data_IF_064491866004
#
_entry.id   IF_064491866004
#
_cell.length_a   1.000
_cell.length_b   1.000
_cell.length_c   1.000
_cell.angle_alpha   90.00
_cell.angle_beta   90.00
_cell.angle_gamma   90.00
#
_symmetry.space_group_name_H-M   'P 1'
#
loop_
_entity.id
_entity.type
_entity.pdbx_description
1 polymer ?
#
# COMPACT_ATOMS: atom_id res chain seq x y z
N UNK A 1 30.77 1.67 -3.39
CA UNK A 1 29.63 2.82 -3.58
C UNK A 1 28.37 2.23 -3.00
N UNK A 2 27.82 3.09 -2.60
CA UNK A 2 26.01 2.60 -2.54
C UNK A 2 25.40 2.73 -4.11
N UNK A 3 24.48 1.71 -4.13
CA UNK A 3 23.67 1.49 -5.11
C UNK A 3 22.43 2.94 -5.15
N UNK A 4 22.04 2.94 -5.95
CA UNK A 4 20.83 4.08 -6.38
C UNK A 4 20.16 4.17 -5.69
N UNK A 5 19.29 4.74 -5.03
CA UNK A 5 17.78 4.10 -4.36
C UNK A 5 16.58 3.91 -5.58
N UNK A 6 15.89 3.21 -5.78
CA UNK A 6 14.86 2.78 -6.22
C UNK A 6 14.01 4.04 -6.19
N UNK A 7 13.47 4.56 -7.18
CA UNK A 7 11.90 5.56 -7.29
C UNK A 7 11.24 4.90 -8.37
N UNK A 8 10.07 4.73 -7.73
CA UNK A 8 9.27 4.04 -8.56
C UNK A 8 7.83 4.45 -8.18
N UNK A 9 6.70 4.57 -9.25
CA UNK A 9 5.33 5.32 -9.14
C UNK A 9 4.38 4.17 -9.76
N UNK A 10 3.28 3.97 -9.46
CA UNK A 10 2.32 3.30 -10.12
C UNK A 10 0.77 3.56 -9.86
N UNK A 11 0.10 4.04 -10.82
CA UNK A 11 -1.34 4.37 -10.74
C UNK A 11 -2.31 3.33 -10.82
N UNK A 12 -3.94 3.41 -10.49
CA UNK A 12 -4.85 2.78 -10.95
C UNK A 12 -6.24 3.64 -10.79
N UNK A 13 -6.93 3.46 -11.75
CA UNK A 13 -8.09 4.51 -11.56
C UNK A 13 -9.56 3.66 -11.27
N UNK A 14 -10.34 4.87 -10.88
CA UNK A 14 -11.30 4.19 -10.03
C UNK A 14 -12.76 5.05 -10.91
N UNK A 15 -13.16 4.47 -12.31
CA UNK A 15 -14.24 4.95 -12.85
C UNK A 15 -15.49 5.30 -12.26
N UNK A 16 -16.11 6.26 -11.85
CA UNK A 16 -17.43 6.36 -10.91
C UNK A 16 -17.41 6.58 -9.67
N UNK A 17 -16.02 6.38 -9.23
CA UNK A 17 -16.23 6.52 -7.57
C UNK A 17 -15.48 8.37 -7.46
N UNK A 18 -15.73 8.64 -6.67
CA UNK A 18 -15.19 10.19 -6.07
C UNK A 18 -13.82 9.87 -5.36
N UNK A 19 -12.85 10.76 -5.40
CA UNK A 19 -12.14 11.05 -4.14
C UNK A 19 -13.01 10.99 -2.54
N UNK A 20 -13.54 11.70 -2.66
CA UNK A 20 -14.50 11.89 -1.10
C UNK A 20 -14.79 10.39 -0.79
N UNK A 21 -15.41 9.48 -1.92
CA UNK A 21 -15.90 7.74 -1.67
C UNK A 21 -14.94 7.07 -1.34
N UNK A 22 -13.36 7.52 -1.86
CA UNK A 22 -12.34 6.24 -1.96
C UNK A 22 -11.91 7.04 -0.68
N UNK A 23 -11.43 7.82 -0.28
CA UNK A 23 -10.65 8.45 0.45
C UNK A 23 -10.55 7.41 2.14
N UNK A 24 -11.84 7.60 2.92
CA UNK A 24 -12.06 6.72 3.82
C UNK A 24 -11.69 5.47 4.04
N UNK A 25 -11.51 4.28 2.87
CA UNK A 25 -11.10 3.52 2.69
C UNK A 25 -9.57 3.46 2.88
N UNK A 26 -8.66 4.21 2.23
CA UNK A 26 -7.44 4.57 1.62
C UNK A 26 -7.00 4.85 3.49
N UNK A 27 -7.93 5.95 3.73
CA UNK A 27 -7.25 6.37 5.15
C UNK A 27 -7.27 5.89 6.56
N UNK A 28 -7.73 4.77 6.31
CA UNK A 28 -7.80 3.23 7.41
C UNK A 28 -6.81 2.65 7.46
N UNK A 29 -5.76 2.93 7.73
CA UNK A 29 -4.06 1.88 8.02
C UNK A 29 -4.25 0.76 8.12
N UNK A 30 -5.34 0.37 8.28
CA UNK A 30 -5.45 -1.13 8.96
C UNK A 30 -6.18 -1.75 7.74
N UNK A 31 -7.11 -1.61 6.62
CA UNK A 31 -7.91 -1.84 5.58
C UNK A 31 -7.55 -2.78 4.73
N UNK A 32 -5.76 -3.28 4.87
CA UNK A 32 -4.47 -3.57 3.90
C UNK A 32 -5.19 -4.99 3.78
N UNK A 33 -5.76 -5.80 4.84
CA UNK A 33 -5.86 -7.28 4.70
C UNK A 33 -7.48 -7.42 3.70
N UNK A 34 -7.85 -6.29 3.50
CA UNK A 34 -9.71 -6.39 3.11
C UNK A 34 -9.24 -5.89 1.64
N UNK A 35 -8.50 -5.20 1.20
CA UNK A 35 -8.16 -4.78 -0.24
C UNK A 35 -6.88 -5.40 -0.61
N UNK A 36 -5.84 -6.31 -0.09
CA UNK A 36 -4.92 -6.40 -1.01
C UNK A 36 -5.17 -8.27 -0.03
N UNK A 37 -5.59 -8.84 -1.09
CA UNK A 37 -5.29 -10.49 0.10
C UNK A 37 -4.40 -10.83 0.26
N UNK A 38 -3.20 -10.48 -0.16
CA UNK A 38 -1.60 -11.05 0.09
C UNK A 38 -1.46 -10.75 1.11
N UNK A 39 -1.97 -9.59 1.69
CA UNK A 39 -1.86 -9.32 2.93
C UNK A 39 -2.89 -10.01 4.21
N UNK A 40 -2.03 -10.76 5.10
CA UNK A 40 -3.11 -11.59 6.18
C UNK A 40 -3.75 -11.17 7.14
N UNK A 41 -2.24 -10.42 8.43
CA UNK A 41 -2.59 -9.58 9.37
C UNK A 41 -2.20 -7.94 9.20
N UNK A 42 -3.05 -7.15 9.43
CA UNK A 42 -2.59 -5.67 9.65
C UNK A 42 -3.40 -4.71 11.13
N UNK A 43 -2.64 -4.46 11.77
CA UNK A 43 -3.31 -4.25 12.89
C UNK A 43 -2.09 -3.20 13.74
N UNK A 44 -2.85 -2.37 14.44
CA UNK A 44 -1.94 -1.31 15.37
C UNK A 44 -0.84 -1.74 16.50
N UNK A 45 0.07 -1.31 15.80
CA UNK A 45 1.15 -1.59 17.04
C UNK A 45 1.03 -0.41 18.19
N UNK A 46 1.42 0.82 17.82
CA UNK A 46 1.05 2.01 19.10
C UNK A 46 0.63 3.31 17.87
N UNK A 47 0.41 4.35 18.70
CA UNK A 47 -0.09 5.51 17.75
C UNK A 47 -1.78 5.86 17.85
N UNK A 48 -1.79 6.88 17.46
CA UNK A 48 -3.35 7.08 17.47
C UNK A 48 -3.96 7.01 15.93
N UNK A 49 -5.42 6.81 15.59
CA UNK A 49 -5.68 6.17 14.45
C UNK A 49 -5.72 7.66 13.77
N UNK A 50 -4.93 7.96 12.23
CA UNK A 50 -4.91 9.01 11.51
C UNK A 50 -4.15 9.91 11.54
N UNK A 51 -3.81 9.95 12.46
CA UNK A 51 -2.90 10.85 13.23
C UNK A 51 -1.23 10.19 12.84
N UNK A 52 -0.36 11.23 12.46
CA UNK A 52 1.21 10.73 12.27
C UNK A 52 1.76 10.16 13.75
N UNK A 53 2.81 9.59 13.64
CA UNK A 53 3.45 8.66 14.59
C UNK A 53 2.79 7.19 14.63
N UNK A 54 1.50 6.81 14.14
CA UNK A 54 0.61 5.76 14.09
C UNK A 54 1.39 4.71 13.48
N UNK A 55 1.65 3.02 14.14
CA UNK A 55 2.87 2.35 13.38
C UNK A 55 1.51 1.07 13.35
N UNK A 56 1.58 0.20 12.43
CA UNK A 56 0.93 -0.86 12.38
C UNK A 56 1.88 -1.72 11.64
N UNK A 57 1.19 -3.22 12.06
CA UNK A 57 1.96 -4.24 11.34
C UNK A 57 1.13 -4.97 10.40
N UNK A 58 1.78 -5.82 9.64
CA UNK A 58 1.21 -6.04 8.24
C UNK A 58 2.38 -7.07 8.24
N UNK A 59 1.51 -7.99 7.69
CA UNK A 59 2.32 -9.46 7.59
C UNK A 59 1.52 -10.38 6.02
N UNK A 60 2.56 -11.21 5.48
CA UNK A 60 1.85 -11.87 4.36
C UNK A 60 2.66 -13.31 4.96
N UNK A 61 1.98 -14.70 4.48
CA UNK A 61 1.92 -16.07 4.94
C UNK A 61 2.33 -16.34 3.28
N UNK A 62 3.46 -16.86 3.15
CA UNK A 62 4.20 -17.83 1.97
C UNK A 62 4.20 -19.16 2.16
N UNK A 63 3.67 -19.46 1.67
CA UNK A 63 3.65 -21.31 1.21
C UNK A 63 4.32 -21.97 0.23
N UNK A 64 5.74 -22.27 0.59
CA UNK A 64 6.31 -22.58 -0.52
C UNK A 64 6.55 -24.21 -0.49
N UNK A 65 6.13 -25.02 -1.63
CA UNK A 65 6.35 -26.18 -1.54
C UNK A 65 7.70 -26.79 -2.33
N UNK A 66 8.55 -27.55 -1.63
CA UNK A 66 10.03 -27.98 -2.47
C UNK A 66 10.16 -29.27 -1.58
N UNK A 67 10.84 -30.07 -2.73
CA UNK A 67 11.34 -31.52 -2.20
C UNK A 67 10.22 -31.95 -1.45
N UNK A 68 9.19 -31.80 -1.64
CA UNK A 68 7.98 -32.85 -0.50
C UNK A 68 7.71 -32.31 0.71
N UNK A 69 8.11 -31.88 1.45
CA UNK A 69 8.05 -30.75 2.30
C UNK A 69 7.34 -29.48 2.56
N UNK A 70 6.06 -28.88 2.97
CA UNK A 70 5.67 -27.45 2.77
C UNK A 70 5.98 -26.80 3.78
N UNK A 71 7.14 -25.54 2.97
CA UNK A 71 7.49 -24.31 4.07
C UNK A 71 6.81 -23.47 4.16
N UNK A 72 6.25 -22.50 5.11
CA UNK A 72 5.68 -21.79 5.53
C UNK A 72 6.64 -20.60 6.23
N UNK A 73 6.34 -19.49 5.63
CA UNK A 73 7.37 -18.17 5.91
C UNK A 73 6.03 -16.98 6.12
N UNK A 74 6.56 -16.76 7.43
CA UNK A 74 5.45 -15.33 7.24
C UNK A 74 6.49 -14.18 6.90
N UNK A 75 6.04 -13.46 6.15
CA UNK A 75 7.09 -12.06 5.85
C UNK A 75 6.13 -10.77 6.38
N UNK A 76 6.96 -9.82 7.68
CA UNK A 76 6.48 -9.37 7.56
C UNK A 76 6.74 -8.07 7.79
N UNK A 77 6.15 -6.37 8.30
CA UNK A 77 7.10 -5.43 8.09
C UNK A 77 6.15 -4.44 9.11
N UNK A 78 7.00 -3.59 9.59
CA UNK A 78 6.22 -2.46 10.71
C UNK A 78 6.05 -0.92 9.60
N UNK A 79 4.96 -0.61 9.68
CA UNK A 79 5.06 0.53 8.98
C UNK A 79 4.52 1.99 10.07
N UNK A 80 5.06 3.03 9.89
CA UNK A 80 4.61 4.49 10.24
C UNK A 80 4.06 5.81 9.33
N UNK A 81 2.60 6.10 9.97
CA UNK A 81 2.45 7.30 9.15
C UNK A 81 2.91 8.09 9.37
N UNK A 82 3.62 8.83 8.51
CA UNK A 82 4.31 10.11 8.96
C UNK A 82 3.98 11.49 8.94
N UNK A 83 2.62 11.39 7.42
CA UNK A 83 1.49 12.86 7.68
C UNK A 83 1.16 12.14 6.77
N UNK A 84 -0.45 12.89 7.53
CA UNK A 84 -1.83 12.55 6.42
C UNK A 84 -2.86 13.68 6.32
N UNK A 85 -2.97 13.95 4.79
CA UNK A 85 -3.90 15.40 4.83
C UNK A 85 -5.20 15.04 4.35
N UNK A 86 -6.32 14.89 4.80
CA UNK A 86 -7.92 15.11 4.16
C UNK A 86 -8.22 15.41 3.60
N UNK A 87 -7.77 16.68 3.13
CA UNK A 87 -8.24 17.67 2.63
C UNK A 87 -7.65 17.87 1.25
N UNK A 88 -6.31 17.31 1.28
CA UNK A 88 -5.55 17.19 -0.11
C UNK A 88 -5.87 15.50 -0.31
N UNK A 89 -6.41 14.49 0.57
CA UNK A 89 -6.26 13.05 0.28
C UNK A 89 -5.12 12.34 -0.30
N UNK A 90 -4.11 12.60 0.98
CA UNK A 90 -3.09 12.10 0.56
C UNK A 90 -2.30 11.52 2.04
N UNK A 91 -1.57 10.50 2.18
CA UNK A 91 -0.81 10.35 3.13
C UNK A 91 0.64 9.64 2.98
N UNK A 92 1.44 9.59 3.49
CA UNK A 92 2.93 9.11 3.49
C UNK A 92 3.53 8.10 5.05
N UNK A 93 3.78 7.06 4.72
CA UNK A 93 4.13 6.56 5.38
C UNK A 93 5.96 5.61 5.13
N UNK A 94 6.42 5.29 6.57
CA UNK A 94 8.03 4.37 6.06
C UNK A 94 8.21 3.34 6.72
N UNK A 95 8.82 2.25 6.33
CA UNK A 95 9.12 1.46 6.75
C UNK A 95 9.89 1.04 8.39
N UNK A 96 9.44 0.43 8.75
CA UNK A 96 10.47 0.35 10.45
C UNK A 96 11.06 -1.16 10.00
N UNK A 97 11.19 -1.82 11.32
CA UNK A 97 11.37 -2.87 11.38
C UNK A 97 10.68 -4.00 10.48
N UNK A 98 11.32 -4.68 10.02
CA UNK A 98 10.94 -5.82 9.09
C UNK A 98 11.89 -7.16 8.68
N UNK A 99 11.07 -8.04 8.11
CA UNK A 99 12.04 -8.86 8.04
C UNK A 99 12.22 -9.64 6.22
N UNK A 100 12.36 -8.40 5.74
CA UNK A 100 11.91 -8.47 3.81
C UNK A 100 13.37 -7.47 3.49
N UNK A 101 14.09 -7.15 4.49
CA UNK A 101 15.00 -6.84 4.12
C UNK A 101 14.90 -5.68 3.01
N UNK A 102 13.89 -4.53 3.55
CA UNK A 102 13.32 -3.59 2.98
C UNK A 102 14.18 -2.37 3.94
N UNK A 103 14.80 -1.20 3.24
CA UNK A 103 15.06 -0.45 4.03
C UNK A 103 15.76 1.10 2.98
N UNK A 104 14.93 2.29 4.25
CA UNK A 104 15.07 3.66 3.76
C UNK A 104 13.58 3.31 2.83
N UNK A 105 12.55 2.52 2.98
CA UNK A 105 11.65 2.86 2.25
C UNK A 105 10.24 4.09 2.60
N UNK A 106 9.96 4.64 1.44
CA UNK A 106 9.47 5.64 1.68
C UNK A 106 8.06 5.72 0.69
N UNK A 107 6.97 6.27 1.02
CA UNK A 107 5.67 6.02 0.46
C UNK A 107 4.91 6.67 -0.01
N UNK A 108 4.16 7.49 -0.82
CA UNK A 108 3.22 8.29 -0.62
C UNK A 108 1.91 8.12 -1.31
N UNK A 109 0.74 7.80 -0.96
CA UNK A 109 -0.74 7.00 -1.25
C UNK A 109 -1.44 8.66 -1.60
N UNK A 110 -1.79 8.70 -2.80
CA UNK A 110 -2.88 10.18 -3.17
C UNK A 110 -4.07 9.51 -4.19
N UNK A 111 -4.71 10.36 -3.52
CA UNK A 111 -6.01 10.11 -4.61
C UNK A 111 -6.21 11.63 -5.51
N UNK A 112 -6.22 11.69 -7.12
CA UNK A 112 -6.31 13.18 -8.12
C UNK A 112 -7.43 12.64 -8.18
N UNK A 113 -8.32 13.90 -8.97
CA UNK A 113 -9.20 13.76 -10.00
C UNK A 113 -8.93 13.17 -11.15
N UNK A 114 -9.74 12.51 -12.05
CA UNK A 114 -9.56 12.49 -13.07
C UNK A 114 -10.11 13.66 -14.28
N UNK A 115 -9.53 13.81 -15.05
CA UNK A 115 -9.88 14.51 -15.99
C UNK A 115 -11.05 15.06 -16.13
N UNK A 116 -11.47 16.23 -16.12
CA UNK A 116 -13.63 16.29 -16.15
C UNK A 116 -14.01 16.54 -14.72
N UNK A 117 -13.41 16.05 -14.19
CA UNK A 117 -13.52 16.24 -12.46
C UNK A 117 -13.91 15.35 -11.22
N UNK A 118 -14.46 15.74 -10.41
CA UNK A 118 -14.63 14.89 -9.19
C UNK A 118 -15.34 14.05 -9.75
N UNK A 119 -16.50 14.56 -10.04
CA UNK A 119 -17.71 13.21 -10.27
C UNK A 119 -17.66 12.53 -11.14
N UNK A 120 -16.37 12.16 -11.93
CA UNK A 120 -15.67 11.15 -13.31
C UNK A 120 -15.10 10.32 -12.91
N UNK A 121 -14.88 10.10 -11.78
CA UNK A 121 -13.84 9.09 -11.14
C UNK A 121 -12.25 9.62 -10.27
N UNK A 122 -11.59 9.21 -10.12
CA UNK A 122 -10.36 9.51 -9.48
C UNK A 122 -9.40 8.41 -9.42
N UNK A 123 -8.10 8.68 -9.81
CA UNK A 123 -6.61 8.14 -9.58
C UNK A 123 -5.88 7.56 -8.29
N UNK A 124 -5.91 6.78 -7.87
CA UNK A 124 -4.80 6.47 -7.07
C UNK A 124 -4.01 6.72 -7.47
N UNK A 125 -2.54 6.93 -6.83
CA UNK A 125 -1.33 6.79 -7.01
C UNK A 125 -0.04 6.57 -5.71
N UNK A 126 0.39 5.50 -6.61
CA UNK A 126 1.51 5.34 -4.81
C UNK A 126 2.63 5.65 -6.13
N UNK A 127 3.71 6.43 -5.23
CA UNK A 127 5.08 6.26 -5.56
C UNK A 127 5.28 6.43 -3.98
N UNK A 128 7.03 4.96 -4.08
CA UNK A 128 7.75 5.21 -3.73
C UNK A 128 9.46 5.24 -3.46
N UNK A 129 10.05 5.37 -3.07
CA UNK A 129 11.77 5.47 -2.74
C UNK A 129 12.39 4.35 -1.23
N UNK A 130 12.83 3.38 -2.14
CA UNK A 130 13.89 2.51 -1.11
C UNK A 130 15.29 2.61 -1.46
N UNK A 131 16.26 1.75 -0.48
CA UNK A 131 17.33 1.02 -0.72
C UNK A 131 16.66 -0.12 -1.71
N UNK A 132 18.06 -0.70 -2.42
CA UNK A 132 17.27 -1.77 -3.37
C UNK A 132 17.22 -3.02 -2.58
N UNK A 133 15.82 -3.66 -2.54
CA UNK A 133 15.31 -4.74 -1.73
C UNK A 133 15.71 -5.85 -2.28
N UNK A 134 16.48 -6.81 -1.05
CA UNK A 134 16.86 -8.20 -1.77
C UNK A 134 15.83 -9.13 -2.02
N UNK A 135 15.73 -9.96 -3.30
CA UNK A 135 14.64 -11.29 -3.62
C UNK A 135 13.63 -9.91 -4.66
N UNK A 136 14.47 -9.12 -4.60
CA UNK A 136 13.45 -7.78 -6.16
C UNK A 136 14.74 -7.18 -6.96
N UNK A 137 14.42 -6.91 -8.38
CA UNK A 137 14.84 -6.16 -9.22
C UNK A 137 13.89 -4.82 -8.98
N UNK A 138 14.65 -3.62 -9.74
CA UNK A 138 13.38 -2.47 -10.06
C UNK A 138 12.30 -2.90 -10.48
N UNK A 139 12.48 -3.62 -11.51
CA UNK A 139 11.55 -3.85 -12.45
C UNK A 139 10.70 -4.60 -11.86
N UNK A 140 10.53 -5.47 -11.00
CA UNK A 140 9.82 -6.62 -10.88
C UNK A 140 8.90 -6.07 -8.78
N UNK A 141 9.70 -5.28 -8.97
CA UNK A 141 9.28 -4.31 -7.40
C UNK A 141 8.50 -3.81 -8.20
N UNK A 142 8.45 -3.07 -8.88
CA UNK A 142 7.70 -2.20 -9.60
C UNK A 142 6.32 -2.47 -10.25
N UNK A 143 6.65 -3.48 -10.64
CA UNK A 143 5.55 -4.24 -11.09
C UNK A 143 4.61 -4.99 -10.27
N UNK A 144 5.27 -5.99 -8.85
CA UNK A 144 4.40 -5.81 -7.68
C UNK A 144 4.00 -4.53 -6.92
N UNK A 145 3.96 -3.65 -7.08
CA UNK A 145 3.58 -2.40 -6.44
C UNK A 145 2.29 -1.91 -7.31
N UNK A 146 2.33 -1.88 -8.71
CA UNK A 146 1.70 -1.65 -9.72
C UNK A 146 0.07 -2.67 -9.39
N UNK A 147 0.73 -4.47 -9.46
CA UNK A 147 -0.41 -4.98 -9.60
C UNK A 147 -1.34 -4.89 -8.02
N UNK A 148 -0.29 -4.43 -7.36
CA UNK A 148 -0.95 -4.17 -5.85
C UNK A 148 -2.49 -2.98 -5.67
N UNK A 149 -1.69 -2.09 -7.25
CA UNK A 149 -2.38 -0.69 -6.59
C UNK A 149 -3.65 -1.11 -7.37
N UNK A 150 -3.52 -2.03 -8.66
CA UNK A 150 -5.06 -2.17 -9.42
C UNK A 150 -5.66 -3.20 -8.79
N UNK A 151 -5.51 -3.88 -7.90
CA UNK A 151 -6.31 -4.78 -6.70
C UNK A 151 -6.36 -4.09 -5.77
N UNK A 152 -5.87 -3.23 -5.14
CA UNK A 152 -6.63 -2.36 -4.55
C UNK A 152 -7.50 -1.52 -4.90
N UNK A 153 -7.77 -0.67 -5.88
CA UNK A 153 -8.64 -0.03 -6.86
C UNK A 153 -9.50 -1.07 -6.91
N UNK A 154 -9.64 -1.92 -7.39
CA UNK A 154 -10.64 -3.10 -7.57
C UNK A 154 -11.52 -3.44 -6.62
N UNK A 155 -10.98 -3.57 -5.36
CA UNK A 155 -11.30 -4.23 -4.02
C UNK A 155 -11.71 -2.74 -3.50
N UNK A 156 -11.64 -1.49 -3.41
CA UNK A 156 -11.95 -0.68 -2.57
C UNK A 156 -13.64 0.11 -3.87
N UNK A 157 -13.36 -0.30 -4.94
CA UNK A 157 -14.27 0.37 -6.07
C UNK A 157 -15.33 -0.92 -5.69
N UNK A 158 -15.59 -2.26 -5.18
CA UNK A 158 -16.34 -3.16 -4.64
C UNK A 158 -17.26 -2.70 -3.73
N UNK A 159 -15.82 -2.15 -2.44
CA UNK A 159 -16.54 -1.97 -1.23
C UNK A 159 -17.40 -0.62 -1.41
N UNK A 160 -17.51 -0.06 -2.22
CA UNK A 160 -17.87 1.03 -2.01
C UNK A 160 -19.59 0.88 -3.16
N UNK A 161 -19.39 0.05 -4.21
CA UNK A 161 -20.50 -0.48 -4.46
C UNK A 161 -21.62 -0.97 -3.64
N UNK A 162 -21.04 -2.39 -2.90
CA UNK A 162 -22.18 -2.78 -1.98
C UNK A 162 -22.28 -1.71 -0.78
N UNK A 163 -21.95 -0.90 -0.53
CA UNK A 163 -22.16 0.21 0.73
C UNK A 163 -23.24 0.97 0.43
N UNK A 164 -23.82 0.76 -1.22
CA UNK A 164 -24.36 2.09 -2.19
C UNK A 164 -26.02 1.79 -2.30
#
# INVERSE_FOLDING_TARGET
>A
MAESKWEGKASANLVGSTPQEVWPHLADFFNLTKYLPSIDKCYKIEGEDRKPGLIRYCSSTITSSSGGSDEVVIKWCHEKLLEIDPSKWYFNYEALDNNMGIRSYFSTIKILPIDGGEEDGCEIEWSYSADPIEGFTFDSFLAYIDTSIHTMAENIGKAIQSTG
#
